data_IF_466932371836
#
_entry.id   IF_466932371836
#
_cell.length_a   1.000
_cell.length_b   1.000
_cell.length_c   1.000
_cell.angle_alpha   90.00
_cell.angle_beta   90.00
_cell.angle_gamma   90.00
#
_symmetry.space_group_name_H-M   'P 1'
#
loop_
_entity.id
_entity.type
_entity.pdbx_description
1 polymer ?
#
# COMPACT_ATOMS: atom_id res chain seq x y z
N UNK A 1 -21.09 -32.65 52.58
CA UNK A 1 -19.89 -32.88 51.77
C UNK A 1 -20.70 -32.47 50.00
N UNK A 2 -20.48 -31.19 50.13
CA UNK A 2 -21.23 -30.28 48.53
C UNK A 2 -19.86 -29.41 48.44
N UNK A 3 -18.62 -29.61 48.54
CA UNK A 3 -17.61 -28.94 47.82
C UNK A 3 -16.79 -29.26 47.12
N UNK A 4 -16.23 -30.51 46.90
CA UNK A 4 -15.66 -30.82 45.65
C UNK A 4 -16.14 -31.71 44.11
N UNK A 5 -17.55 -30.42 44.10
CA UNK A 5 -17.68 -31.02 42.65
C UNK A 5 -17.80 -30.14 41.68
N UNK A 6 -17.60 -28.85 41.83
CA UNK A 6 -17.08 -27.45 40.92
C UNK A 6 -16.19 -26.91 40.71
N UNK A 7 -14.90 -27.55 41.03
CA UNK A 7 -13.71 -26.94 40.78
C UNK A 7 -13.64 -27.81 39.75
N UNK A 8 -14.06 -28.65 38.43
CA UNK A 8 -14.19 -29.22 37.36
C UNK A 8 -14.24 -28.76 36.30
N UNK A 9 -15.15 -27.80 36.34
CA UNK A 9 -15.80 -27.22 34.84
C UNK A 9 -15.22 -25.78 34.58
N UNK A 10 -13.55 -25.69 35.09
CA UNK A 10 -13.16 -24.45 34.43
C UNK A 10 -11.69 -25.21 33.23
N UNK A 11 -11.83 -26.26 32.62
CA UNK A 11 -11.30 -26.54 31.54
C UNK A 11 -11.48 -26.12 30.39
N UNK A 12 -11.96 -25.27 30.19
CA UNK A 12 -11.82 -24.17 29.49
C UNK A 12 -10.55 -23.45 29.22
N UNK A 13 -9.42 -23.66 29.47
CA UNK A 13 -8.64 -23.01 28.78
C UNK A 13 -8.93 -22.53 27.43
N UNK A 14 -9.23 -21.09 27.13
CA UNK A 14 -9.35 -20.71 25.88
C UNK A 14 -9.18 -21.17 24.71
N UNK A 15 -10.06 -21.72 24.20
CA UNK A 15 -9.89 -22.91 23.06
C UNK A 15 -9.94 -21.67 21.99
N UNK A 16 -8.96 -21.10 21.51
CA UNK A 16 -8.45 -20.42 20.35
C UNK A 16 -8.24 -21.07 19.18
N UNK A 17 -9.82 -20.70 18.40
CA UNK A 17 -9.50 -21.57 17.04
C UNK A 17 -8.46 -21.62 16.20
N UNK A 18 -8.06 -22.38 15.84
CA UNK A 18 -6.89 -22.88 14.66
C UNK A 18 -6.75 -21.79 13.38
N UNK A 19 -5.93 -20.78 13.34
CA UNK A 19 -5.75 -20.10 12.36
C UNK A 19 -5.20 -20.85 11.10
N UNK A 20 -5.84 -20.34 10.31
CA UNK A 20 -5.73 -20.60 8.27
C UNK A 20 -3.87 -20.61 8.40
N UNK A 21 -3.82 -21.79 7.52
CA UNK A 21 -1.84 -21.87 7.47
C UNK A 21 -1.43 -20.97 6.56
N UNK A 22 -0.61 -20.33 6.39
CA UNK A 22 0.18 -19.46 5.96
C UNK A 22 0.07 -20.51 4.13
N UNK A 23 0.01 -20.12 2.89
CA UNK A 23 0.07 -20.33 1.84
C UNK A 23 0.58 -19.68 0.93
N UNK A 24 2.26 -19.50 0.26
CA UNK A 24 2.73 -18.42 -0.34
C UNK A 24 2.52 -18.53 -2.01
N UNK A 25 1.28 -19.50 -2.61
CA UNK A 25 0.97 -19.41 -3.30
C UNK A 25 -0.84 -18.61 -3.64
N UNK A 26 -1.02 -18.30 -2.03
CA UNK A 26 -2.32 -17.25 -2.00
C UNK A 26 -2.38 -16.40 -1.74
N UNK A 27 -1.21 -16.09 -0.99
CA UNK A 27 -1.34 -14.52 -0.42
C UNK A 27 0.42 -14.27 0.03
N UNK A 28 0.66 -12.92 -0.15
CA UNK A 28 1.87 -12.56 0.51
C UNK A 28 1.96 -12.70 1.74
N UNK A 29 3.00 -13.11 2.66
CA UNK A 29 3.57 -13.14 4.19
C UNK A 29 3.43 -11.65 5.12
N UNK A 30 3.59 -10.38 4.26
CA UNK A 30 2.91 -9.37 5.39
C UNK A 30 1.36 -9.95 5.10
N UNK A 31 0.58 -10.29 4.06
CA UNK A 31 -0.44 -10.05 4.20
C UNK A 31 -1.07 -11.34 5.50
N UNK A 32 -0.67 -12.05 5.35
CA UNK A 32 -1.01 -13.22 6.45
C UNK A 32 -0.33 -12.92 7.91
N UNK A 33 0.87 -12.06 7.65
CA UNK A 33 1.21 -11.78 9.12
C UNK A 33 -0.13 -10.80 9.75
N UNK A 34 -0.30 -9.44 9.01
CA UNK A 34 -1.00 -9.01 9.63
C UNK A 34 -2.84 -9.75 9.88
N UNK A 35 -3.26 -10.35 9.02
CA UNK A 35 -4.77 -11.32 9.77
C UNK A 35 -4.48 -12.23 10.98
N UNK A 36 -3.17 -12.43 11.05
CA UNK A 36 -2.96 -13.47 12.10
C UNK A 36 -2.85 -12.61 13.27
N UNK A 37 -2.09 -10.90 13.58
CA UNK A 37 -1.76 -10.28 14.47
C UNK A 37 -4.03 -9.60 14.79
N UNK A 38 -4.43 -9.09 14.09
CA UNK A 38 -5.94 -9.07 14.00
C UNK A 38 -6.31 -10.33 14.74
N UNK A 39 -6.40 -11.89 14.30
CA UNK A 39 -6.83 -12.72 15.03
C UNK A 39 -5.95 -12.73 16.30
N UNK A 40 -5.19 -12.46 16.41
CA UNK A 40 -4.25 -12.70 18.70
C UNK A 40 -5.00 -11.60 19.07
N UNK A 41 -5.10 -10.46 18.60
CA UNK A 41 -5.98 -9.11 19.30
C UNK A 41 -7.48 -9.20 19.48
N UNK A 42 -7.97 -10.06 18.77
CA UNK A 42 -9.54 -10.58 18.74
C UNK A 42 -9.86 -11.68 19.71
N UNK A 43 -8.99 -12.09 20.37
CA UNK A 43 -8.29 -13.08 21.06
C UNK A 43 -8.26 -13.02 22.31
N UNK A 44 -7.26 -11.56 22.95
CA UNK A 44 -6.46 -11.46 24.00
C UNK A 44 -5.28 -11.96 23.69
N UNK A 45 -4.50 -12.46 23.07
CA UNK A 45 -3.60 -13.12 22.93
C UNK A 45 -2.61 -11.78 23.03
N UNK A 46 -1.67 -11.59 24.22
CA UNK A 46 -1.09 -10.78 24.20
C UNK A 46 0.71 -10.53 24.59
N UNK A 47 0.60 -11.59 24.99
CA UNK A 47 2.24 -12.49 25.36
C UNK A 47 2.73 -12.82 24.14
N UNK A 48 3.93 -12.61 23.88
CA UNK A 48 5.03 -13.04 23.08
C UNK A 48 5.61 -14.32 22.53
N UNK A 49 5.45 -14.91 23.89
CA UNK A 49 5.67 -16.11 23.78
C UNK A 49 4.09 -17.08 23.41
N UNK A 50 3.27 -16.28 23.74
CA UNK A 50 1.97 -17.22 23.05
C UNK A 50 1.60 -17.39 21.99
N UNK A 51 1.99 -15.64 20.93
CA UNK A 51 1.75 -15.58 20.15
C UNK A 51 3.25 -16.49 19.08
N UNK A 52 4.31 -16.67 19.67
CA UNK A 52 4.82 -17.45 18.91
C UNK A 52 4.56 -18.91 18.76
N UNK A 53 4.19 -19.87 19.76
CA UNK A 53 3.90 -20.92 20.05
C UNK A 53 2.89 -21.10 19.21
N UNK A 54 1.49 -20.28 18.88
CA UNK A 54 0.85 -20.06 18.39
C UNK A 54 0.66 -20.60 17.03
N UNK A 55 1.53 -19.62 16.05
CA UNK A 55 2.29 -19.24 14.69
C UNK A 55 2.61 -20.06 14.70
N UNK A 56 4.10 -20.53 14.92
CA UNK A 56 4.78 -21.82 15.47
C UNK A 56 3.77 -22.99 14.96
N UNK A 57 2.70 -23.32 15.21
CA UNK A 57 1.58 -24.35 15.52
C UNK A 57 0.66 -24.19 14.26
N UNK A 58 0.29 -23.18 13.74
CA UNK A 58 -0.46 -22.80 12.28
C UNK A 58 0.35 -22.32 11.26
N UNK A 59 1.50 -22.05 11.13
CA UNK A 59 2.31 -21.76 9.79
C UNK A 59 2.53 -22.87 8.85
N UNK A 60 1.70 -24.21 9.05
CA UNK A 60 2.01 -25.50 8.11
C UNK A 60 3.62 -25.99 8.10
N UNK A 61 3.33 -27.27 7.72
CA UNK A 61 4.64 -28.30 7.67
C UNK A 61 5.50 -27.35 6.47
N UNK A 62 4.96 -26.75 5.23
CA UNK A 62 5.92 -26.18 4.58
C UNK A 62 6.53 -25.52 4.71
N UNK A 63 5.93 -23.83 5.22
CA UNK A 63 6.84 -23.05 6.17
C UNK A 63 7.75 -23.17 7.44
N UNK A 64 6.88 -24.75 7.75
CA UNK A 64 7.84 -24.40 9.64
C UNK A 64 9.23 -25.61 8.73
N UNK A 65 9.30 -26.24 7.68
CA UNK A 65 10.35 -26.67 6.87
C UNK A 65 11.25 -25.69 6.57
N UNK A 66 10.47 -24.41 6.30
CA UNK A 66 12.20 -23.76 5.78
C UNK A 66 12.41 -23.01 6.93
N UNK A 67 11.55 -22.57 8.15
CA UNK A 67 12.04 -22.18 9.15
C UNK A 67 13.53 -22.74 9.81
N UNK A 68 13.39 -24.05 9.67
CA UNK A 68 14.59 -25.00 10.32
C UNK A 68 15.30 -24.49 9.40
N UNK A 69 15.18 -24.27 8.26
CA UNK A 69 16.46 -24.11 6.87
C UNK A 69 17.43 -22.64 7.18
N UNK A 70 16.58 -21.74 8.37
CA UNK A 70 17.17 -20.63 8.28
C UNK A 70 17.96 -20.34 9.37
N UNK A 71 19.45 -19.92 9.07
CA UNK A 71 20.32 -19.28 10.13
C UNK A 71 19.91 -17.68 11.07
N UNK A 72 20.15 -18.05 12.50
CA UNK A 72 20.08 -18.92 13.27
C UNK A 72 19.53 -20.12 13.33
N UNK A 73 19.66 -21.54 13.52
CA UNK A 73 18.54 -22.47 14.24
C UNK A 73 17.29 -22.12 14.91
N UNK A 74 16.04 -22.75 14.72
CA UNK A 74 14.97 -22.30 15.44
C UNK A 74 15.69 -23.25 16.84
N UNK A 75 16.16 -22.59 17.88
CA UNK A 75 16.37 -22.48 18.95
C UNK A 75 15.39 -22.12 19.81
N UNK A 76 14.73 -22.58 20.86
CA UNK A 76 14.00 -22.54 21.89
C UNK A 76 14.00 -20.91 22.08
N UNK A 77 14.94 -20.44 22.05
CA UNK A 77 15.01 -18.95 22.20
C UNK A 77 14.90 -17.84 21.30
N UNK A 78 14.73 -17.97 19.90
CA UNK A 78 13.65 -17.41 18.87
C UNK A 78 12.66 -16.47 19.34
N UNK A 79 12.98 -15.38 19.19
CA UNK A 79 11.36 -14.10 19.46
C UNK A 79 10.91 -14.34 18.45
N UNK A 80 9.16 -13.97 19.22
CA UNK A 80 8.39 -13.68 18.16
C UNK A 80 8.71 -12.43 16.70
N UNK A 81 9.40 -11.36 17.30
CA UNK A 81 9.83 -10.42 15.95
C UNK A 81 10.91 -11.49 15.34
N UNK A 82 11.92 -11.61 15.87
CA UNK A 82 12.76 -12.52 14.71
C UNK A 82 12.43 -13.99 14.28
N UNK A 83 11.45 -14.27 14.68
CA UNK A 83 10.71 -15.31 13.68
C UNK A 83 10.09 -14.46 12.25
N UNK A 84 9.27 -13.60 12.59
CA UNK A 84 8.32 -12.73 11.65
C UNK A 84 9.42 -12.45 10.65
N UNK A 85 10.49 -11.37 10.87
CA UNK A 85 11.79 -10.98 10.71
C UNK A 85 12.13 -12.15 9.76
N UNK A 86 12.40 -13.52 10.33
CA UNK A 86 13.47 -14.36 8.94
C UNK A 86 12.27 -14.87 8.02
N UNK A 87 10.64 -15.02 8.36
CA UNK A 87 10.11 -15.30 7.37
C UNK A 87 9.90 -14.44 6.48
N UNK A 88 9.92 -12.87 7.25
CA UNK A 88 9.27 -11.82 5.69
C UNK A 88 10.68 -11.76 4.97
N UNK A 89 11.66 -12.51 5.84
CA UNK A 89 13.14 -12.45 4.59
C UNK A 89 13.19 -12.75 3.49
N UNK A 90 12.65 -14.09 4.40
CA UNK A 90 12.43 -15.54 3.49
C UNK A 90 11.83 -15.27 2.44
N UNK A 91 10.55 -14.76 2.24
CA UNK A 91 9.55 -14.98 1.66
C UNK A 91 9.14 -13.43 0.59
N UNK A 92 9.32 -12.11 1.79
CA UNK A 92 9.89 -11.31 0.65
C UNK A 92 10.28 -11.64 0.05
N UNK A 93 9.53 -11.28 -1.17
CA UNK A 93 9.87 -10.75 -2.48
C UNK A 93 11.16 -9.72 -2.26
N UNK A 94 12.70 -9.85 -2.92
CA UNK A 94 13.05 -9.00 -2.79
C UNK A 94 12.64 -8.11 -3.62
N UNK A 95 12.28 -7.41 -2.94
CA UNK A 95 11.77 -5.76 -4.17
C UNK A 95 12.64 -4.90 -3.95
N UNK A 96 13.90 -4.92 -5.13
CA UNK A 96 14.78 -4.30 -5.25
C UNK A 96 14.07 -2.71 -5.17
N UNK A 97 13.60 -2.08 -4.20
CA UNK A 97 12.81 -0.74 -3.73
C UNK A 97 13.68 0.13 -4.73
N UNK A 98 14.63 0.62 -5.22
CA UNK A 98 15.46 0.97 -6.16
C UNK A 98 14.84 0.90 -7.33
N UNK A 99 14.37 -0.23 -8.10
CA UNK A 99 14.35 -0.82 -8.97
C UNK A 99 12.86 -0.14 -9.23
N UNK A 100 12.14 -0.09 -7.99
CA UNK A 100 10.45 0.15 -7.85
C UNK A 100 10.34 1.80 -7.63
N UNK A 101 11.47 2.68 -7.17
CA UNK A 101 11.37 3.79 -7.47
C UNK A 101 11.83 4.21 -8.91
N UNK A 102 12.85 3.45 -9.82
CA UNK A 102 13.51 3.93 -10.80
C UNK A 102 11.87 3.66 -11.98
N UNK A 103 10.87 2.79 -11.68
CA UNK A 103 9.17 2.16 -12.21
C UNK A 103 9.06 3.34 -11.82
N UNK A 104 9.00 3.74 -10.70
CA UNK A 104 7.63 4.74 -9.91
C UNK A 104 8.10 6.33 -10.95
N UNK A 105 9.68 6.39 -10.96
CA UNK A 105 10.12 8.29 -11.75
C UNK A 105 9.93 7.78 -13.55
N UNK A 106 9.74 6.95 -13.91
CA UNK A 106 9.53 6.92 -14.97
C UNK A 106 8.30 6.17 -15.31
N UNK A 107 7.45 6.44 -14.81
CA UNK A 107 5.80 6.63 -14.91
C UNK A 107 5.27 7.95 -15.36
N UNK A 108 5.14 8.06 -16.72
CA UNK A 108 4.68 9.25 -17.14
C UNK A 108 3.10 9.20 -17.66
N UNK A 109 2.49 10.39 -17.86
CA UNK A 109 1.09 10.27 -18.16
C UNK A 109 1.08 9.72 -19.27
N UNK A 110 0.05 9.31 -19.65
CA UNK A 110 -0.31 8.41 -21.45
C UNK A 110 -0.76 9.21 -22.24
N UNK A 111 -1.35 9.12 -23.24
CA UNK A 111 -2.16 9.98 -24.35
C UNK A 111 -3.54 10.10 -23.54
N UNK A 112 -4.10 9.15 -23.24
CA UNK A 112 -5.41 9.04 -22.69
C UNK A 112 -5.63 8.51 -21.23
N UNK A 113 -4.95 8.64 -20.29
CA UNK A 113 -4.81 8.98 -19.38
C UNK A 113 -5.36 9.87 -18.84
N UNK A 114 -6.02 10.20 -17.33
CA UNK A 114 -6.44 10.83 -16.56
C UNK A 114 -4.93 11.19 -15.58
N UNK A 115 -5.03 12.59 -14.98
CA UNK A 115 -4.40 12.91 -13.70
C UNK A 115 -4.71 11.93 -12.64
N UNK A 116 -6.09 11.67 -12.17
CA UNK A 116 -6.36 10.99 -11.37
C UNK A 116 -6.02 9.45 -12.04
N UNK A 117 -5.51 8.76 -12.72
CA UNK A 117 -5.52 7.62 -13.16
C UNK A 117 -4.07 7.28 -12.96
N UNK A 118 -3.47 8.39 -13.37
CA UNK A 118 -1.94 8.30 -13.14
C UNK A 118 -1.85 8.09 -11.61
N UNK A 119 -2.39 9.16 -10.58
CA UNK A 119 -2.35 9.21 -9.26
C UNK A 119 -2.62 7.57 -8.95
N UNK A 120 -3.46 7.04 -9.08
CA UNK A 120 -3.76 5.68 -8.66
C UNK A 120 -2.75 4.50 -9.06
N UNK A 121 -1.88 4.43 -10.37
CA UNK A 121 -0.94 3.83 -11.17
C UNK A 121 0.14 4.42 -9.85
N UNK A 122 0.78 5.58 -9.80
CA UNK A 122 1.44 6.17 -9.02
C UNK A 122 1.64 5.22 -7.47
N UNK A 123 0.80 5.81 -7.09
CA UNK A 123 0.18 4.96 -5.25
C UNK A 123 0.24 3.45 -5.47
N UNK A 124 0.12 2.58 -6.82
CA UNK A 124 0.36 1.24 -7.01
C UNK A 124 1.47 0.88 -6.45
N UNK A 125 2.38 1.65 -7.35
CA UNK A 125 4.22 1.28 -7.34
C UNK A 125 4.52 1.84 -6.35
N UNK A 126 4.08 2.92 -5.31
CA UNK A 126 4.64 3.58 -4.33
C UNK A 126 4.42 2.72 -3.19
N UNK A 127 3.65 1.40 -3.41
CA UNK A 127 3.52 0.23 -2.32
C UNK A 127 4.98 0.03 -1.99
N UNK A 128 5.65 -0.13 -3.16
CA UNK A 128 6.71 -0.94 -3.52
C UNK A 128 8.24 -0.20 -3.53
N UNK A 129 7.91 1.12 -3.17
CA UNK A 129 9.30 1.86 -3.26
C UNK A 129 9.73 2.25 -2.14
N UNK A 130 9.01 1.96 -0.48
CA UNK A 130 9.65 2.22 0.64
C UNK A 130 9.78 4.02 0.67
N UNK A 131 8.83 4.25 0.65
CA UNK A 131 9.07 6.16 1.04
C UNK A 131 8.86 6.12 2.42
N UNK A 132 9.31 6.05 2.88
CA UNK A 132 9.54 6.69 4.83
C UNK A 132 10.32 7.47 4.78
N UNK A 133 10.54 8.52 6.20
CA UNK A 133 11.13 8.88 6.47
C UNK A 133 12.84 7.93 6.86
N UNK A 134 14.06 9.14 6.38
CA UNK A 134 15.28 7.86 6.66
C UNK A 134 15.58 8.01 8.33
N UNK A 135 14.84 9.20 8.88
CA UNK A 135 15.15 9.32 10.62
C UNK A 135 14.12 7.89 11.34
N UNK A 136 15.19 7.28 11.82
CA UNK A 136 14.58 6.42 13.17
C UNK A 136 13.69 6.34 13.46
N UNK A 137 13.48 6.99 14.37
CA UNK A 137 12.59 7.66 15.08
C UNK A 137 10.90 8.53 14.87
N UNK A 138 11.70 8.77 13.17
CA UNK A 138 9.73 9.38 12.50
C UNK A 138 9.69 8.41 11.71
N UNK A 139 8.27 7.45 11.90
CA UNK A 139 7.66 6.74 11.08
C UNK A 139 6.76 7.61 10.43
N UNK A 140 6.81 8.30 9.55
CA UNK A 140 6.07 9.60 8.44
C UNK A 140 6.38 9.17 7.19
N UNK A 141 5.27 8.14 6.29
CA UNK A 141 5.30 8.46 4.84
C UNK A 141 5.06 9.58 4.07
N UNK A 142 6.24 9.33 2.84
CA UNK A 142 7.01 10.06 2.15
C UNK A 142 6.25 9.81 0.82
N UNK A 143 4.97 9.40 1.10
CA UNK A 143 4.34 8.42 -0.26
C UNK A 143 4.01 9.25 -1.15
N UNK A 144 2.85 10.72 -0.38
CA UNK A 144 1.72 11.43 -0.96
C UNK A 144 3.10 13.28 -1.63
N UNK A 145 4.29 13.25 -0.90
CA UNK A 145 5.13 14.36 -1.17
C UNK A 145 5.70 14.00 -3.10
N UNK A 146 6.28 12.43 -3.11
CA UNK A 146 6.75 11.63 -3.97
C UNK A 146 5.61 11.80 -5.40
N UNK A 147 4.36 11.23 -4.83
CA UNK A 147 3.38 11.66 -5.68
C UNK A 147 3.43 12.75 -6.59
N UNK A 148 2.97 13.72 -5.66
CA UNK A 148 3.01 15.46 -5.64
C UNK A 148 4.13 15.46 -6.78
N UNK A 149 5.68 15.58 -6.25
CA UNK A 149 6.13 16.21 -7.09
C UNK A 149 6.50 15.23 -8.19
N UNK A 150 6.26 14.16 -8.35
CA UNK A 150 6.25 13.60 -9.35
C UNK A 150 5.51 13.71 -10.61
N UNK A 151 4.22 14.80 -9.91
CA UNK A 151 3.01 14.47 -11.29
C UNK A 151 3.20 16.00 -11.14
N UNK A 152 3.97 16.75 -10.60
CA UNK A 152 4.58 18.26 -10.84
C UNK A 152 5.64 18.22 -11.62
N UNK A 153 6.81 17.49 -11.54
CA UNK A 153 8.32 17.39 -12.68
C UNK A 153 7.97 16.56 -13.38
N UNK A 154 6.81 15.73 -13.53
CA UNK A 154 6.01 15.25 -14.85
C UNK A 154 5.40 15.26 -15.57
N UNK A 155 4.79 16.52 -15.37
CA UNK A 155 3.54 16.79 -16.07
C UNK A 155 3.90 16.73 -17.44
N UNK A 156 3.45 16.32 -18.63
CA UNK A 156 3.16 16.81 -20.27
C UNK A 156 3.02 18.38 -20.43
N UNK A 157 2.00 19.02 -19.62
CA UNK A 157 1.59 20.07 -19.87
C UNK A 157 2.43 21.29 -18.98
N UNK A 158 2.62 22.27 -19.89
CA UNK A 158 3.67 22.91 -19.19
C UNK A 158 3.08 23.97 -18.48
N UNK A 159 1.62 24.35 -19.01
CA UNK A 159 1.10 25.56 -18.36
C UNK A 159 0.28 25.04 -17.04
N UNK A 160 0.22 23.29 -16.91
CA UNK A 160 -0.36 22.71 -15.99
C UNK A 160 0.51 22.52 -14.81
N UNK A 161 1.77 22.63 -15.29
CA UNK A 161 3.05 22.50 -14.05
C UNK A 161 3.11 24.15 -13.87
N UNK A 162 3.36 25.29 -14.65
CA UNK A 162 3.58 26.00 -14.34
C UNK A 162 2.16 26.34 -13.07
N UNK A 163 0.91 26.54 -13.46
CA UNK A 163 0.29 26.50 -12.36
C UNK A 163 -0.01 26.14 -11.10
N UNK A 164 0.51 24.90 -11.08
CA UNK A 164 0.94 23.92 -9.47
C UNK A 164 2.20 24.28 -8.98
N UNK A 165 3.30 25.05 -9.92
CA UNK A 165 4.48 25.61 -8.78
C UNK A 165 3.80 27.34 -7.90
N UNK A 166 3.01 27.62 -8.91
CA UNK A 166 2.34 28.93 -8.20
C UNK A 166 1.62 28.75 -6.98
N UNK A 167 1.34 27.74 -6.62
CA UNK A 167 0.65 26.90 -5.38
C UNK A 167 1.75 27.11 -4.06
N UNK A 168 1.94 27.62 -3.35
CA UNK A 168 2.10 26.74 -2.02
C UNK A 168 1.90 25.78 -1.56
N UNK A 169 2.88 24.77 -1.63
CA UNK A 169 3.23 23.71 -0.87
C UNK A 169 1.36 23.01 -0.91
N UNK A 170 1.75 22.37 -2.14
CA UNK A 170 0.36 22.17 -2.35
C UNK A 170 0.50 20.83 -2.51
N UNK A 171 -1.13 19.84 -1.26
CA UNK A 171 -1.50 18.85 -1.35
C UNK A 171 -1.17 17.96 -2.70
N UNK A 172 -1.16 16.50 -2.76
CA UNK A 172 -1.54 15.63 -3.90
C UNK A 172 -2.89 15.79 -4.09
N UNK A 173 -3.70 15.84 -3.56
CA UNK A 173 -4.88 16.17 -3.97
C UNK A 173 -5.31 17.15 -4.57
N UNK A 174 -4.71 18.38 -4.06
CA UNK A 174 -5.08 19.72 -4.93
C UNK A 174 -4.29 19.48 -5.79
N UNK A 175 -2.82 18.99 -6.19
CA UNK A 175 -2.39 19.03 -7.60
C UNK A 175 -3.16 18.27 -8.66
N UNK A 176 -3.39 16.76 -8.01
CA UNK A 176 -4.89 16.16 -9.19
C UNK A 176 -5.53 17.22 -9.53
N UNK A 177 -6.49 17.69 -8.73
CA UNK A 177 -7.67 18.25 -9.07
C UNK A 177 -7.16 19.64 -9.46
N UNK A 178 -6.17 20.40 -9.39
CA UNK A 178 -5.78 21.51 -10.57
C UNK A 178 -5.73 20.81 -11.98
N UNK A 179 -4.88 19.86 -12.04
CA UNK A 179 -4.14 19.13 -13.33
C UNK A 179 -5.61 18.72 -14.28
N UNK A 180 -6.72 17.91 -13.32
CA UNK A 180 -7.85 18.01 -13.56
C UNK A 180 -8.94 18.74 -14.47
N UNK A 181 -8.91 19.69 -13.70
CA UNK A 181 -9.85 21.07 -14.10
C UNK A 181 -8.89 21.76 -14.98
N UNK A 182 -7.59 22.09 -15.22
CA UNK A 182 -7.27 22.58 -16.12
C UNK A 182 -7.49 21.76 -17.93
N UNK A 183 -7.16 20.56 -17.30
CA UNK A 183 -7.73 19.38 -18.88
C UNK A 183 -8.61 19.56 -19.34
N UNK A 184 -9.53 19.82 -18.39
CA UNK A 184 -11.03 19.84 -19.32
C UNK A 184 -11.31 21.34 -19.30
N UNK A 185 -10.74 22.07 -18.99
CA UNK A 185 -10.66 23.51 -19.78
C UNK A 185 -10.14 23.82 -21.11
N UNK A 186 -8.78 22.79 -21.05
CA UNK A 186 -8.49 23.14 -22.06
C UNK A 186 -9.25 22.11 -23.21
N UNK A 187 -10.12 21.01 -23.34
CA UNK A 187 -10.65 20.33 -23.97
C UNK A 187 -11.87 21.39 -24.28
N UNK A 188 -12.75 21.77 -23.08
CA UNK A 188 -13.64 23.05 -23.84
C UNK A 188 -13.52 23.95 -25.14
N UNK A 189 -12.15 24.90 -24.00
CA UNK A 189 -11.56 25.80 -25.03
C UNK A 189 -11.66 25.33 -26.61
N UNK A 190 -11.10 24.27 -26.86
CA UNK A 190 -10.71 23.71 -28.35
C UNK A 190 -11.71 22.97 -28.76
N UNK A 191 -12.76 22.88 -27.97
CA UNK A 191 -14.48 22.66 -28.83
C UNK A 191 -14.76 23.73 -29.11
N UNK A 192 -14.80 24.82 -28.63
CA UNK A 192 -15.31 26.51 -29.27
C UNK A 192 -14.41 27.03 -29.87
N UNK A 193 -13.60 26.53 -29.90
CA UNK A 193 -12.71 27.39 -30.86
C UNK A 193 -12.45 27.19 -32.38
N UNK A 194 -13.04 25.05 -32.40
CA UNK A 194 -13.58 25.13 -33.36
C UNK A 194 -14.95 24.67 -33.97
N UNK A 195 -15.76 25.34 -33.59
CA UNK A 195 -17.00 25.29 -33.76
C UNK A 195 -17.14 26.29 -34.49
N UNK A 196 -17.22 26.66 -36.16
CA UNK A 196 -17.14 27.93 -36.94
C UNK A 196 -18.39 28.46 -36.61
N UNK A 197 -18.56 29.90 -36.82
CA UNK A 197 -19.59 30.49 -37.02
C UNK A 197 -19.91 30.40 -38.17
N UNK A 198 -21.29 29.91 -38.35
CA UNK A 198 -21.63 29.82 -39.50
C UNK A 198 -23.24 30.97 -39.46
N UNK A 199 -22.94 32.10 -39.41
CA UNK A 199 -23.61 33.14 -39.98
C UNK A 199 -24.12 33.56 -40.99
N UNK A 200 -24.28 33.17 -41.82
CA UNK A 200 -24.82 33.31 -43.40
C UNK A 200 -26.10 34.87 -43.07
N UNK A 201 -24.85 36.42 -43.31
CA UNK A 201 -25.94 37.11 -43.28
C UNK A 201 -26.52 37.64 -44.76
N UNK A 202 -27.52 36.51 -44.94
CA UNK A 202 -28.25 37.01 -45.90
C UNK A 202 -28.59 38.74 -46.41
N UNK A 203 -28.06 39.13 -47.15
CA UNK A 203 -28.19 40.29 -47.55
C UNK A 203 -29.55 39.92 -48.75
N UNK A 204 -30.72 40.99 -48.17
CA UNK A 204 -31.78 41.44 -48.50
C UNK A 204 -31.22 42.33 -49.84
N UNK A 205 -31.67 41.81 -51.17
CA UNK A 205 -31.05 43.16 -52.07
C UNK A 205 -32.32 43.78 -52.36
N UNK A 206 -32.32 45.20 -52.80
CA UNK A 206 -33.54 46.17 -52.63
C UNK A 206 -34.55 45.61 -54.09
#
# INVERSE_FOLDING_TARGET
>A
MLIESMTHLFSNANLVPAFEHFDPAKEEFGTYHRRLEHHFSSRGIINEIDKKSRMLSWLGSATFSVLRKLPPKLHSEITYDNLIKALSDFYGKYIHYIHARVEFKRCCLKPSQTYRERGAELRAIAKRCHFVCPNSSCQCSLVDENIRDTIIIRSPHRDIQAALLQKKDPTVRQVLSIAEAMVLTFRTMNVIENEEPVVKVNKLDP
#
